data_IF_054675303821
#
_entry.id   IF_054675303821
#
_cell.length_a   1.000
_cell.length_b   1.000
_cell.length_c   1.000
_cell.angle_alpha   90.00
_cell.angle_beta   90.00
_cell.angle_gamma   90.00
#
_symmetry.space_group_name_H-M   'P 1'
#
loop_
_entity.id
_entity.type
_entity.pdbx_description
1 polymer ?
#
# COMPACT_ATOMS: atom_id res chain seq x y z
N UNK A 1 3.04 8.53 1.77
CA UNK A 1 1.64 8.34 2.05
C UNK A 1 1.35 8.60 3.37
N UNK A 2 0.20 8.45 3.68
CA UNK A 2 -0.63 7.97 4.87
C UNK A 2 -1.97 6.93 4.89
N UNK A 3 -1.94 6.49 6.31
CA UNK A 3 -2.42 5.26 6.33
C UNK A 3 -3.45 5.83 7.76
N UNK A 4 -4.88 4.89 7.79
CA UNK A 4 -5.28 4.62 9.00
C UNK A 4 -5.74 6.21 9.55
N UNK A 5 -6.37 7.20 8.99
CA UNK A 5 -6.80 8.13 9.49
C UNK A 5 -5.86 8.84 9.56
N UNK A 6 -4.43 9.40 9.28
CA UNK A 6 -3.69 10.08 9.69
C UNK A 6 -2.95 9.59 11.29
N UNK A 7 -3.47 8.18 11.61
CA UNK A 7 -2.58 7.63 13.12
C UNK A 7 -1.53 7.63 12.57
N UNK A 8 -0.63 8.29 13.74
CA UNK A 8 1.05 7.77 14.22
C UNK A 8 1.37 6.21 14.10
N UNK A 9 0.60 5.44 14.52
CA UNK A 9 1.01 4.03 15.31
C UNK A 9 1.34 3.09 14.05
N UNK A 10 0.74 3.04 13.02
CA UNK A 10 0.74 2.46 12.24
C UNK A 10 2.08 2.63 11.12
N UNK A 11 2.35 4.23 11.19
CA UNK A 11 3.53 4.67 10.46
C UNK A 11 5.13 4.24 10.88
N UNK A 12 5.25 4.61 12.39
CA UNK A 12 5.96 4.45 13.35
C UNK A 12 6.71 2.50 13.05
N UNK A 13 5.94 2.06 12.82
CA UNK A 13 6.39 0.62 12.51
C UNK A 13 7.11 0.32 11.23
N UNK A 14 7.16 1.41 10.20
CA UNK A 14 7.84 1.55 8.99
C UNK A 14 9.64 1.70 9.37
N UNK A 15 10.17 0.88 8.45
CA UNK A 15 11.86 1.38 8.38
C UNK A 15 11.82 1.87 7.04
N UNK A 16 12.95 2.95 7.00
CA UNK A 16 13.47 3.32 5.66
C UNK A 16 13.67 1.78 4.89
N UNK A 17 13.84 2.38 3.53
CA UNK A 17 14.30 0.65 2.77
C UNK A 17 12.99 -0.34 2.97
N UNK A 18 11.47 -0.16 3.98
CA UNK A 18 10.81 -1.30 3.70
C UNK A 18 9.86 -0.93 2.21
N UNK A 19 9.37 -1.75 1.38
CA UNK A 19 8.56 -1.25 0.77
C UNK A 19 7.20 -1.60 0.95
N UNK A 20 6.41 -0.53 0.24
CA UNK A 20 5.01 -0.23 0.37
C UNK A 20 4.46 -0.50 -0.68
N UNK A 21 2.59 -1.26 -0.94
CA UNK A 21 2.00 -1.20 -1.77
C UNK A 21 0.65 -0.87 -1.87
N UNK A 22 0.41 0.13 -2.59
CA UNK A 22 -1.45 0.48 -2.18
C UNK A 22 -2.40 -0.65 -3.11
N UNK A 23 -3.26 -0.67 -2.29
CA UNK A 23 -4.15 -1.23 -2.86
C UNK A 23 -5.48 -0.41 -2.83
N UNK A 24 -6.24 -0.36 -3.85
CA UNK A 24 -7.43 0.38 -4.01
C UNK A 24 -8.53 -0.59 -4.56
N UNK A 25 -9.49 -0.34 -3.06
CA UNK A 25 -10.55 -1.57 -3.32
C UNK A 25 -11.71 -1.02 -4.66
N UNK A 26 -11.77 0.11 -4.50
CA UNK A 26 -12.42 1.33 -5.15
C UNK A 26 -11.98 2.09 -6.20
N UNK A 27 -12.65 2.42 -7.43
CA UNK A 27 -11.65 3.72 -8.41
C UNK A 27 -12.11 4.92 -7.86
N UNK A 28 -13.49 5.52 -7.17
CA UNK A 28 -13.83 6.26 -6.34
C UNK A 28 -13.61 6.30 -5.03
N UNK A 29 -13.14 7.52 -3.66
CA UNK A 29 -13.20 7.43 -2.72
C UNK A 29 -14.54 7.64 -2.58
N UNK A 30 -14.79 6.84 -1.32
CA UNK A 30 -16.23 6.22 -1.09
C UNK A 30 -16.95 5.62 -1.79
N UNK A 31 -16.76 5.34 -3.34
CA UNK A 31 -17.63 5.22 -4.13
C UNK A 31 -18.16 3.41 -4.44
N UNK A 32 -19.02 2.81 -4.87
CA UNK A 32 -19.42 1.37 -5.04
C UNK A 32 -18.42 0.57 -6.34
N UNK A 33 -18.08 1.88 -7.41
CA UNK A 33 -17.45 0.88 -8.25
C UNK A 33 -16.35 -0.03 -7.67
N UNK A 34 -15.85 -0.61 -8.60
CA UNK A 34 -14.74 -1.85 -8.24
C UNK A 34 -13.47 -1.89 -8.76
N UNK A 35 -12.16 -1.46 -8.39
CA UNK A 35 -11.34 -1.77 -8.82
C UNK A 35 -10.49 -2.77 -8.35
N UNK A 36 -10.32 -2.70 -7.36
CA UNK A 36 -9.86 -4.23 -6.16
C UNK A 36 -7.89 -4.24 -7.63
N UNK A 37 -7.86 -3.11 -7.18
CA UNK A 37 -6.13 -3.24 -7.74
C UNK A 37 -4.91 -2.94 -6.68
N UNK A 38 -3.75 -3.83 -7.08
CA UNK A 38 -2.93 -2.58 -6.54
C UNK A 38 -2.44 -1.30 -7.59
N UNK A 39 -2.02 -0.05 -7.00
CA UNK A 39 -2.09 1.43 -7.98
C UNK A 39 -1.04 2.00 -7.45
N UNK A 40 -0.07 1.59 -6.52
CA UNK A 40 1.03 2.47 -5.98
C UNK A 40 2.63 1.01 -5.49
N UNK A 41 3.36 1.41 -5.54
CA UNK A 41 4.45 0.84 -4.87
C UNK A 41 5.93 1.48 -5.13
N UNK A 42 6.13 1.28 -3.90
CA UNK A 42 7.23 2.16 -3.07
C UNK A 42 8.00 1.54 -2.34
N UNK A 43 9.49 2.73 -2.00
CA UNK A 43 10.37 2.65 -0.49
C UNK A 43 10.29 3.16 -0.01
N UNK A 44 10.00 3.08 1.48
CA UNK A 44 10.03 4.30 2.52
C UNK A 44 11.26 5.21 2.24
N UNK A 45 11.41 6.72 2.52
CA UNK A 45 12.95 7.10 2.63
C UNK A 45 12.95 7.28 4.16
N UNK A 46 14.19 7.40 4.21
CA UNK A 46 14.97 7.72 5.36
C UNK A 46 14.18 8.91 6.34
N UNK A 47 14.54 9.19 7.63
CA UNK A 47 13.16 9.96 8.39
C UNK A 47 12.23 9.53 9.16
N UNK A 48 11.69 10.05 9.90
CA UNK A 48 10.49 9.72 11.12
C UNK A 48 9.02 10.03 10.02
N UNK A 49 7.87 9.71 10.74
CA UNK A 49 6.53 10.13 10.70
C UNK A 49 6.76 11.56 10.58
N UNK A 50 6.22 12.32 10.22
CA UNK A 50 5.66 13.98 9.98
C UNK A 50 4.27 14.56 9.89
N UNK A 51 3.58 15.23 10.37
CA UNK A 51 2.35 15.65 10.79
C UNK A 51 2.65 16.89 9.55
N UNK A 52 1.80 17.37 8.64
CA UNK A 52 1.46 18.64 7.71
C UNK A 52 -0.01 18.80 7.72
N UNK A 53 -0.20 19.97 8.15
CA UNK A 53 -1.03 20.71 8.53
C UNK A 53 -2.47 20.68 7.31
N UNK A 54 -3.51 20.05 7.43
CA UNK A 54 -4.10 20.29 5.80
C UNK A 54 -5.40 21.17 5.91
N UNK A 55 -5.49 22.15 7.21
CA UNK A 55 -6.58 22.76 7.32
C UNK A 55 -7.33 22.54 8.17
N UNK A 56 -8.48 23.15 8.87
CA UNK A 56 -9.53 23.04 9.98
C UNK A 56 -8.97 22.37 11.32
N UNK A 57 -8.06 22.27 11.64
CA UNK A 57 -7.31 21.73 12.93
C UNK A 57 -6.76 20.36 12.37
N UNK A 58 -7.08 19.90 11.14
CA UNK A 58 -6.53 18.23 10.44
C UNK A 58 -5.03 18.38 10.28
N UNK A 59 -4.14 17.65 11.08
CA UNK A 59 -2.89 17.31 11.20
C UNK A 59 -2.54 16.02 10.99
N UNK A 60 -2.98 15.13 9.97
CA UNK A 60 -2.47 14.07 9.30
C UNK A 60 -0.87 13.63 9.85
N UNK A 61 -0.69 12.59 10.58
CA UNK A 61 0.46 11.85 9.96
C UNK A 61 0.87 11.29 8.16
N UNK A 62 2.06 11.27 8.24
CA UNK A 62 2.59 10.68 6.68
C UNK A 62 4.28 10.26 6.86
N UNK A 63 4.47 9.48 6.28
CA UNK A 63 6.02 8.89 5.68
C UNK A 63 6.13 9.10 4.54
N UNK A 64 7.57 9.75 3.83
CA UNK A 64 8.34 9.92 2.46
C UNK A 64 8.23 8.66 1.71
N UNK A 65 7.83 8.65 1.05
CA UNK A 65 8.06 7.08 -0.08
C UNK A 65 8.38 7.74 -1.48
N UNK A 66 9.17 7.06 -1.87
CA UNK A 66 9.91 7.46 -3.13
C UNK A 66 9.55 5.82 -3.94
N UNK A 67 7.95 6.43 -4.75
CA UNK A 67 7.56 5.74 -5.36
C UNK A 67 8.82 5.35 -6.88
N UNK A 68 8.14 3.90 -7.39
CA UNK A 68 8.82 3.25 -8.58
C UNK A 68 7.98 3.09 -9.63
N UNK A 69 8.57 3.98 -10.98
CA UNK A 69 7.59 3.44 -12.41
C UNK A 69 6.76 1.89 -12.21
N UNK A 70 5.39 2.14 -12.16
CA UNK A 70 4.48 0.85 -12.39
C UNK A 70 3.09 1.07 -13.02
N UNK A 71 2.67 -0.34 -13.36
CA UNK A 71 1.32 -0.39 -14.06
C UNK A 71 0.00 -0.92 -12.45
N UNK A 72 -0.93 -0.82 -12.80
CA UNK A 72 -1.53 -0.69 -12.05
C UNK A 72 -2.31 -2.59 -12.15
N UNK A 73 -2.31 -3.59 -11.39
CA UNK A 73 -2.69 -4.98 -11.34
C UNK A 73 -3.69 -5.45 -10.45
N UNK A 74 -4.59 -6.18 -11.48
CA UNK A 74 -6.10 -6.46 -10.38
C UNK A 74 -5.30 -7.66 -9.48
N UNK A 75 -6.06 -7.74 -8.15
CA UNK A 75 -5.76 -8.84 -7.35
C UNK A 75 -6.06 -10.06 -7.85
N UNK A 76 -7.43 -10.02 -8.30
CA UNK A 76 -7.96 -10.99 -9.03
C UNK A 76 -7.01 -12.21 -9.73
N UNK A 77 -6.48 -12.39 -10.49
CA UNK A 77 -5.61 -12.98 -10.67
C UNK A 77 -4.32 -14.08 -10.01
N UNK A 78 -3.91 -12.92 -9.14
CA UNK A 78 -2.80 -13.53 -7.88
C UNK A 78 -3.59 -14.37 -6.96
N UNK A 79 -4.97 -14.29 -6.71
CA UNK A 79 -5.52 -14.68 -5.62
C UNK A 79 -4.80 -16.19 -5.00
N UNK A 80 -4.61 -16.96 -5.85
CA UNK A 80 -4.03 -18.46 -5.76
C UNK A 80 -2.61 -18.62 -5.44
N UNK A 81 -2.14 -17.44 -5.52
CA UNK A 81 -0.88 -17.11 -5.64
C UNK A 81 -0.27 -16.31 -4.22
N UNK A 82 -1.30 -15.65 -3.80
CA UNK A 82 0.00 -14.59 -2.50
C UNK A 82 -0.75 -15.95 -1.73
N UNK A 83 -0.32 -15.86 -0.22
CA UNK A 83 0.24 -16.72 0.69
C UNK A 83 -1.13 -16.13 1.29
N UNK A 84 -1.39 -14.35 1.64
CA UNK A 84 -2.42 -14.60 2.63
C UNK A 84 -3.76 -14.48 1.93
N UNK A 85 -3.87 -14.83 0.49
CA UNK A 85 -5.37 -14.94 0.08
C UNK A 85 -5.65 -16.55 -0.55
N UNK A 86 -4.34 -17.14 -0.87
CA UNK A 86 -4.80 -18.69 -1.27
C UNK A 86 -5.22 -19.46 0.05
N UNK A 87 -6.23 -20.37 -0.67
CA UNK A 87 -7.50 -20.89 0.27
C UNK A 87 -8.17 -19.89 1.19
N UNK A 88 -7.78 -18.81 1.25
CA UNK A 88 -8.85 -17.67 2.54
C UNK A 88 -10.30 -17.05 2.00
N UNK A 89 -10.73 -17.87 1.76
CA UNK A 89 -12.47 -16.45 1.40
C UNK A 89 -12.59 -15.45 1.59
N UNK A 90 -11.76 -15.22 2.63
CA UNK A 90 -12.09 -14.34 3.60
C UNK A 90 -11.40 -13.19 3.57
N UNK A 91 -9.98 -13.48 2.75
CA UNK A 91 -9.04 -12.55 2.15
C UNK A 91 -8.99 -10.87 2.45
N UNK A 92 -10.34 -10.58 2.29
CA UNK A 92 -10.54 -8.82 1.74
C UNK A 92 -10.65 -8.71 3.86
N UNK A 93 -10.73 -9.35 4.63
CA UNK A 93 -10.84 -9.13 5.82
C UNK A 93 -9.08 -7.85 6.36
N UNK A 94 -8.49 -9.04 5.91
CA UNK A 94 -7.01 -8.18 6.27
C UNK A 94 -7.27 -6.88 5.53
N UNK A 95 -7.69 -6.02 4.65
CA UNK A 95 -7.64 -4.64 4.56
C UNK A 95 -7.87 -3.85 4.98
N UNK A 96 -9.07 -4.29 5.79
CA UNK A 96 -9.77 -3.64 7.11
C UNK A 96 -8.92 -3.01 7.52
N UNK A 97 -7.51 -3.30 7.98
CA UNK A 97 -6.72 -2.90 9.14
C UNK A 97 -6.14 -1.51 8.57
N UNK A 98 -6.10 -1.16 7.79
CA UNK A 98 -5.39 -0.60 6.78
C UNK A 98 -3.79 -0.75 6.56
N UNK A 99 -3.39 -1.28 7.61
CA UNK A 99 -1.83 -1.12 7.10
C UNK A 99 -1.51 -2.97 8.15
N UNK A 100 -1.36 -3.55 6.81
CA UNK A 100 -0.40 -4.83 7.17
C UNK A 100 0.92 -5.39 6.68
N UNK A 101 1.69 -6.11 7.12
CA UNK A 101 2.72 -6.69 6.86
C UNK A 101 2.36 -7.97 5.53
N UNK A 102 3.13 -8.22 4.97
CA UNK A 102 3.16 -9.55 3.73
C UNK A 102 4.46 -10.03 3.91
N UNK A 103 4.47 -11.62 3.34
CA UNK A 103 5.57 -11.77 2.75
C UNK A 103 6.53 -11.48 2.07
N UNK A 104 7.57 -11.74 1.98
CA UNK A 104 8.38 -11.23 0.85
C UNK A 104 7.83 -11.74 -0.80
N UNK A 105 7.42 -13.28 -0.36
CA UNK A 105 7.25 -13.72 -1.41
C UNK A 105 5.83 -12.89 -2.05
N UNK A 106 4.49 -12.65 -1.71
CA UNK A 106 4.09 -12.14 -1.94
C UNK A 106 4.06 -10.69 -2.27
N UNK A 107 5.18 -9.66 -1.98
CA UNK A 107 5.62 -8.74 -2.28
C UNK A 107 6.01 -8.42 -3.44
N UNK A 108 7.06 -9.82 -3.80
CA UNK A 108 7.63 -10.00 -5.22
C UNK A 108 6.61 -10.38 -6.26
N UNK A 109 5.58 -10.94 -5.78
CA UNK A 109 3.88 -11.89 -6.79
C UNK A 109 3.74 -10.19 -7.59
N UNK A 110 3.56 -9.68 -6.46
CA UNK A 110 2.55 -8.20 -6.67
C UNK A 110 3.57 -7.39 -7.30
N UNK A 111 4.82 -7.08 -6.89
CA UNK A 111 6.18 -6.52 -7.91
C UNK A 111 6.00 -7.05 -9.40
N UNK A 112 6.40 -8.05 -9.66
CA UNK A 112 6.17 -8.49 -10.88
C UNK A 112 4.67 -8.32 -11.76
N UNK A 113 4.15 -8.86 -11.17
CA UNK A 113 1.92 -8.26 -11.55
C UNK A 113 2.49 -6.56 -12.03
N UNK A 114 2.73 -5.69 -11.06
CA UNK A 114 2.80 -4.32 -11.40
C UNK A 114 3.62 -4.00 -12.55
N UNK A 115 4.74 -4.87 -13.06
CA UNK A 115 5.99 -4.29 -14.16
C UNK A 115 6.71 -3.77 -13.12
N UNK A 116 7.24 -2.98 -12.20
CA UNK A 116 7.65 -2.54 -11.26
C UNK A 116 9.30 -2.02 -12.17
N UNK A 117 9.76 -1.07 -12.35
CA UNK A 117 10.81 -0.83 -12.69
C UNK A 117 11.64 0.13 -11.57
N UNK A 118 12.79 -0.29 -11.34
CA UNK A 118 13.50 -0.34 -9.97
C UNK A 118 14.37 1.22 -10.58
N UNK A 119 13.98 2.22 -11.44
CA UNK A 119 14.44 3.73 -11.73
C UNK A 119 13.35 4.10 -10.75
N UNK A 120 14.17 4.72 -9.67
CA UNK A 120 13.48 5.71 -8.63
C UNK A 120 13.15 7.14 -9.26
N UNK A 121 11.80 7.35 -8.63
CA UNK A 121 11.13 8.38 -9.58
C UNK A 121 11.37 9.37 -7.92
N UNK A 122 12.30 9.35 -7.45
CA UNK A 122 12.73 10.36 -6.59
C UNK A 122 14.07 10.73 -7.09
#
# INVERSE_FOLDING_TARGET
MQACHGKITPLRRLKPDDRIIYYSPTATFGGRDKLQSFTAIGRVEPGNPYSVDMGDGFYPFRRAICWFESQDAAIKPLLEHLEWTKNNKNWGFQLRFGLFEISEHDMQQIFSAMCVREHLIC
#
